data_IF_933089668212
#
_entry.id   IF_933089668212
#
_cell.length_a   1.000
_cell.length_b   1.000
_cell.length_c   1.000
_cell.angle_alpha   90.00
_cell.angle_beta   90.00
_cell.angle_gamma   90.00
#
_symmetry.space_group_name_H-M   'P 1'
#
loop_
_entity.id
_entity.type
_entity.pdbx_description
1 polymer ?
#
# COMPACT_ATOMS: atom_id res chain seq x y z
N UNK A 1 26.25 -43.99 -60.36
CA UNK A 1 25.38 -44.73 -59.42
C UNK A 1 25.47 -43.39 -57.99
N UNK A 2 26.82 -43.07 -58.10
CA UNK A 2 27.21 -41.98 -56.90
C UNK A 2 26.67 -40.29 -56.84
N UNK A 3 26.24 -40.14 -58.04
CA UNK A 3 25.75 -38.95 -58.63
C UNK A 3 24.67 -38.69 -58.17
N UNK A 4 23.00 -39.66 -57.99
CA UNK A 4 22.21 -40.03 -57.99
C UNK A 4 21.53 -40.13 -56.65
N UNK A 5 22.70 -40.42 -55.85
CA UNK A 5 22.53 -40.31 -54.02
C UNK A 5 22.55 -38.87 -53.71
N UNK A 6 24.04 -38.12 -54.65
CA UNK A 6 24.46 -36.62 -53.94
C UNK A 6 23.23 -35.88 -54.19
N UNK A 7 22.17 -35.72 -55.03
CA UNK A 7 21.34 -34.75 -55.29
C UNK A 7 19.56 -35.22 -55.35
N UNK A 8 19.20 -36.10 -54.87
CA UNK A 8 18.06 -37.32 -54.35
C UNK A 8 17.48 -36.88 -55.99
N UNK A 9 18.20 -37.01 -57.03
CA UNK A 9 17.52 -37.03 -58.50
C UNK A 9 16.96 -38.17 -59.12
N UNK A 10 15.56 -38.30 -59.11
CA UNK A 10 14.88 -39.44 -60.01
C UNK A 10 14.88 -38.91 -61.52
N UNK A 11 14.13 -39.69 -62.37
CA UNK A 11 14.92 -39.82 -63.64
C UNK A 11 13.78 -38.32 -63.94
N UNK A 12 12.60 -38.60 -63.62
CA UNK A 12 11.54 -38.11 -63.81
C UNK A 12 11.67 -36.57 -63.11
N UNK A 13 12.09 -36.57 -62.35
CA UNK A 13 12.56 -34.98 -61.71
C UNK A 13 13.56 -34.35 -62.08
N UNK A 14 14.61 -35.33 -63.03
CA UNK A 14 15.71 -34.40 -63.71
C UNK A 14 15.27 -34.24 -65.13
N UNK A 15 13.95 -34.86 -65.50
CA UNK A 15 13.22 -34.07 -66.90
C UNK A 15 12.52 -33.21 -66.81
N UNK A 16 11.72 -32.91 -65.38
CA UNK A 16 11.18 -31.86 -65.07
C UNK A 16 11.78 -30.58 -65.20
N UNK A 17 13.17 -30.62 -64.41
CA UNK A 17 13.98 -29.39 -64.54
C UNK A 17 15.10 -29.35 -65.11
N UNK A 18 14.61 -29.91 -66.72
CA UNK A 18 15.73 -29.31 -67.80
C UNK A 18 15.46 -28.36 -68.41
N UNK A 19 16.11 -27.44 -68.19
CA UNK A 19 16.30 -26.56 -68.97
C UNK A 19 17.39 -26.74 -70.05
N UNK A 20 16.88 -25.95 -71.03
CA UNK A 20 17.86 -25.92 -72.47
C UNK A 20 18.46 -24.78 -72.45
N UNK A 21 19.93 -25.51 -71.62
CA UNK A 21 21.20 -24.41 -71.50
C UNK A 21 21.87 -24.36 -72.67
N UNK A 22 21.95 -23.36 -73.33
CA UNK A 22 22.57 -22.50 -75.00
C UNK A 22 24.59 -22.58 -74.49
N UNK A 23 24.56 -23.48 -73.70
CA UNK A 23 26.03 -23.78 -73.38
C UNK A 23 26.67 -24.96 -73.60
N UNK A 24 28.13 -24.99 -73.90
CA UNK A 24 28.97 -25.97 -74.25
C UNK A 24 29.50 -26.71 -73.12
N UNK A 25 29.35 -27.94 -72.76
CA UNK A 25 29.67 -29.03 -71.48
C UNK A 25 30.67 -28.17 -70.57
N UNK A 26 31.98 -27.37 -71.49
CA UNK A 26 33.07 -27.12 -70.68
C UNK A 26 32.80 -26.04 -69.98
N UNK A 27 31.73 -24.85 -70.66
CA UNK A 27 31.53 -23.83 -69.74
C UNK A 27 30.54 -23.99 -68.82
N UNK A 28 29.10 -24.96 -69.27
CA UNK A 28 29.12 -25.23 -67.80
C UNK A 28 29.70 -25.77 -66.78
N UNK A 29 31.14 -26.23 -66.73
CA UNK A 29 32.15 -27.47 -65.83
C UNK A 29 32.54 -25.89 -65.10
N UNK A 30 32.69 -25.07 -66.07
CA UNK A 30 33.74 -24.35 -65.72
C UNK A 30 32.63 -23.14 -64.49
N UNK A 31 31.70 -23.11 -65.22
CA UNK A 31 30.48 -21.98 -64.18
C UNK A 31 30.22 -22.78 -62.55
N UNK A 32 30.09 -24.40 -62.53
CA UNK A 32 29.53 -24.85 -61.82
C UNK A 32 30.98 -25.15 -60.76
N UNK A 33 32.34 -24.55 -61.45
CA UNK A 33 33.39 -24.64 -60.81
C UNK A 33 33.18 -23.06 -59.47
N UNK A 34 32.89 -22.16 -60.20
CA UNK A 34 33.02 -20.85 -59.85
C UNK A 34 31.82 -20.88 -58.87
N UNK A 35 31.02 -21.47 -59.21
CA UNK A 35 29.74 -21.01 -57.86
C UNK A 35 29.92 -22.19 -56.88
N UNK A 36 30.39 -23.49 -56.82
CA UNK A 36 31.31 -24.15 -55.91
C UNK A 36 32.07 -23.18 -55.12
N UNK A 37 33.20 -23.00 -55.75
CA UNK A 37 34.01 -21.88 -55.47
C UNK A 37 33.72 -20.58 -54.16
N UNK A 38 32.45 -19.96 -54.88
CA UNK A 38 31.48 -18.78 -54.58
C UNK A 38 31.19 -19.20 -52.95
N UNK A 39 30.03 -20.01 -53.34
CA UNK A 39 29.24 -20.88 -52.33
C UNK A 39 30.29 -21.48 -50.75
N UNK A 40 31.13 -21.80 -51.54
CA UNK A 40 32.46 -21.93 -50.00
C UNK A 40 32.98 -21.05 -49.71
N UNK A 41 33.25 -20.01 -50.14
CA UNK A 41 33.95 -18.94 -49.93
C UNK A 41 32.60 -18.07 -48.84
N UNK A 42 31.26 -17.87 -48.98
CA UNK A 42 30.49 -17.92 -47.90
C UNK A 42 30.38 -18.39 -46.27
N UNK A 43 31.36 -19.50 -46.50
CA UNK A 43 31.19 -20.05 -45.45
C UNK A 43 30.00 -20.62 -44.46
N UNK A 44 29.26 -20.78 -43.58
CA UNK A 44 28.88 -21.76 -42.72
C UNK A 44 27.82 -20.40 -42.72
N UNK A 45 26.69 -20.23 -43.59
CA UNK A 45 25.30 -19.67 -43.92
C UNK A 45 23.83 -20.54 -42.86
N UNK A 46 23.80 -19.93 -42.00
CA UNK A 46 22.89 -20.31 -41.23
C UNK A 46 21.33 -19.83 -42.51
N UNK A 47 20.75 -21.46 -42.68
CA UNK A 47 20.16 -21.03 -43.95
C UNK A 47 18.36 -20.75 -42.98
N UNK A 48 18.16 -20.99 -41.47
CA UNK A 48 16.81 -20.59 -41.25
C UNK A 48 17.36 -19.44 -40.50
N UNK A 49 18.52 -18.69 -40.67
CA UNK A 49 18.77 -17.33 -40.12
C UNK A 49 17.45 -16.58 -40.50
N UNK A 50 16.47 -16.44 -41.34
CA UNK A 50 15.74 -15.30 -41.80
C UNK A 50 14.27 -15.78 -40.51
N UNK A 51 14.18 -16.97 -40.89
CA UNK A 51 12.93 -17.45 -39.74
C UNK A 51 13.18 -17.36 -38.67
N UNK A 52 14.51 -17.45 -37.64
CA UNK A 52 14.87 -17.60 -36.54
C UNK A 52 14.90 -15.63 -36.17
N UNK A 53 14.97 -15.10 -36.75
CA UNK A 53 15.03 -13.88 -37.06
C UNK A 53 13.88 -13.15 -36.74
N UNK A 54 12.59 -13.82 -37.58
CA UNK A 54 11.47 -13.41 -37.82
C UNK A 54 10.76 -13.61 -36.58
N UNK A 55 10.87 -14.56 -36.13
CA UNK A 55 10.65 -15.18 -34.58
C UNK A 55 10.93 -14.72 -33.23
N UNK A 56 12.41 -14.43 -33.60
CA UNK A 56 12.89 -13.36 -32.33
C UNK A 56 12.22 -12.19 -32.25
N UNK A 57 12.34 -11.28 -33.72
CA UNK A 57 11.43 -10.23 -33.87
C UNK A 57 9.76 -10.14 -33.12
N UNK A 58 8.84 -11.02 -33.62
CA UNK A 58 7.61 -11.02 -33.20
C UNK A 58 8.09 -11.09 -31.73
N UNK A 59 8.98 -11.79 -30.49
CA UNK A 59 8.90 -12.19 -29.51
C UNK A 59 9.50 -11.03 -28.78
N UNK A 60 10.54 -10.24 -29.51
CA UNK A 60 10.65 -8.71 -29.11
C UNK A 60 9.92 -7.48 -28.98
N UNK A 61 8.70 -7.86 -30.34
CA UNK A 61 7.87 -6.47 -30.41
C UNK A 61 6.91 -7.15 -29.33
N UNK A 62 6.73 -8.02 -28.95
CA UNK A 62 5.58 -8.43 -27.88
C UNK A 62 6.20 -7.92 -26.49
N UNK A 63 6.78 -8.65 -26.54
CA UNK A 63 8.14 -8.47 -24.82
C UNK A 63 7.91 -6.77 -24.66
N UNK A 64 8.55 -5.79 -25.63
CA UNK A 64 8.84 -4.40 -25.50
C UNK A 64 7.54 -3.86 -25.17
N UNK A 65 6.36 -3.91 -25.93
CA UNK A 65 5.01 -3.34 -25.99
C UNK A 65 4.88 -4.02 -24.49
N UNK A 66 5.22 -5.26 -23.81
CA UNK A 66 4.38 -5.16 -22.47
C UNK A 66 5.27 -4.46 -21.49
N UNK A 67 6.29 -4.64 -21.99
CA UNK A 67 7.74 -3.89 -20.86
C UNK A 67 6.88 -2.24 -20.84
N UNK A 68 6.62 -1.52 -22.18
CA UNK A 68 6.28 -0.12 -22.04
C UNK A 68 4.69 0.24 -21.22
N UNK A 69 3.72 -1.14 -20.96
CA UNK A 69 2.60 -0.95 -20.97
C UNK A 69 2.72 -1.21 -19.18
N UNK A 70 3.88 -1.93 -18.72
CA UNK A 70 4.52 -1.82 -17.40
C UNK A 70 4.67 -0.70 -16.54
N UNK A 71 5.75 0.04 -17.96
CA UNK A 71 6.34 1.21 -17.44
C UNK A 71 5.15 1.91 -17.39
N UNK A 72 4.79 2.23 -18.01
CA UNK A 72 3.00 2.89 -17.66
C UNK A 72 1.79 3.01 -17.19
N UNK A 73 1.83 1.88 -16.69
CA UNK A 73 1.41 1.51 -15.08
C UNK A 73 1.97 1.77 -14.03
N UNK A 74 3.35 1.58 -13.84
CA UNK A 74 4.39 2.03 -12.95
C UNK A 74 4.15 3.46 -12.41
N UNK A 75 4.21 4.18 -13.74
CA UNK A 75 4.25 5.64 -13.53
C UNK A 75 2.81 5.80 -12.93
N UNK A 76 1.56 5.72 -13.81
CA UNK A 76 -0.11 5.93 -12.94
C UNK A 76 0.45 5.50 -11.56
N UNK A 77 0.35 4.43 -11.24
CA UNK A 77 0.74 4.04 -9.63
C UNK A 77 1.44 5.25 -8.64
N UNK A 78 2.70 5.36 -9.53
CA UNK A 78 3.29 6.56 -8.54
C UNK A 78 2.32 7.58 -8.21
N UNK A 79 1.74 8.09 -9.69
CA UNK A 79 1.04 9.21 -9.76
C UNK A 79 -0.14 9.23 -8.57
N UNK A 80 -0.80 8.01 -8.49
CA UNK A 80 -1.70 7.57 -7.29
C UNK A 80 -1.35 7.79 -5.79
N UNK A 81 0.00 7.34 -6.08
CA UNK A 81 1.12 7.31 -4.47
C UNK A 81 1.06 8.32 -4.02
N UNK A 82 1.47 9.60 -4.83
CA UNK A 82 1.52 11.38 -4.56
C UNK A 82 0.32 11.90 -4.42
N UNK A 83 -0.61 11.58 -4.67
CA UNK A 83 -1.85 12.15 -4.89
C UNK A 83 -2.32 11.55 -3.34
N UNK A 84 -2.74 10.39 -2.88
CA UNK A 84 -2.62 9.90 -1.61
C UNK A 84 -2.29 10.42 -0.54
N UNK A 85 -0.90 10.32 -0.49
CA UNK A 85 0.30 11.11 0.38
C UNK A 85 0.00 12.69 0.72
N UNK A 86 -0.78 13.06 -0.36
CA UNK A 86 -1.01 14.65 -0.44
C UNK A 86 -2.12 15.12 0.31
N UNK A 87 -3.15 14.06 -0.22
CA UNK A 87 -4.57 14.02 0.86
C UNK A 87 -4.75 13.41 1.87
N UNK A 88 -3.50 12.49 2.45
CA UNK A 88 -3.40 11.96 3.85
C UNK A 88 -2.95 13.10 4.93
N UNK A 89 -1.93 13.60 3.99
CA UNK A 89 -1.41 14.56 4.82
C UNK A 89 -2.44 16.08 5.19
N UNK A 90 -3.35 16.67 4.36
CA UNK A 90 -3.81 17.31 4.28
C UNK A 90 -5.06 16.66 5.66
N UNK A 91 -5.61 15.43 5.23
CA UNK A 91 -6.80 14.84 6.44
C UNK A 91 -6.23 15.06 7.78
N UNK A 92 -5.04 14.22 7.95
CA UNK A 92 -4.40 14.43 9.33
C UNK A 92 -4.04 15.59 10.04
N UNK A 93 -3.75 16.63 8.97
CA UNK A 93 -3.56 18.15 9.50
C UNK A 93 -4.89 18.71 10.23
N UNK A 94 -6.18 18.47 9.50
CA UNK A 94 -7.02 19.02 9.67
C UNK A 94 -7.91 18.11 10.48
N UNK A 95 -7.96 16.71 10.56
CA UNK A 95 -8.40 15.67 11.83
C UNK A 95 -7.76 16.01 13.37
N UNK A 96 -6.34 16.36 13.16
CA UNK A 96 -5.01 16.58 14.44
C UNK A 96 -5.50 17.69 14.74
N UNK A 97 -5.90 18.55 14.30
CA UNK A 97 -6.63 20.12 14.68
C UNK A 97 -7.75 19.63 15.39
N UNK A 98 -8.98 19.40 15.20
CA UNK A 98 -10.18 18.58 15.39
C UNK A 98 -9.75 18.23 16.36
N UNK A 99 -8.87 17.73 16.65
CA UNK A 99 -9.09 16.14 17.90
C UNK A 99 -7.85 17.23 19.01
N UNK A 100 -7.30 18.11 18.90
CA UNK A 100 -6.70 18.57 19.75
C UNK A 100 -7.79 19.75 20.29
N UNK A 101 -8.24 20.51 19.81
CA UNK A 101 -9.45 20.79 20.35
C UNK A 101 -10.66 20.33 21.43
N UNK A 102 -10.71 19.06 20.80
CA UNK A 102 -11.78 17.57 21.33
C UNK A 102 -11.10 17.36 22.68
N UNK A 103 -9.71 17.47 22.12
CA UNK A 103 -8.61 16.75 23.82
C UNK A 103 -8.77 18.01 24.81
N UNK A 104 -8.86 19.18 24.61
CA UNK A 104 -8.91 19.76 25.70
C UNK A 104 -9.85 20.42 26.47
N UNK A 105 -11.26 19.88 25.45
CA UNK A 105 -12.30 20.15 26.28
C UNK A 105 -12.88 18.85 26.71
N UNK A 106 -12.11 17.74 26.20
CA UNK A 106 -12.68 16.59 27.07
C UNK A 106 -12.20 16.20 28.30
N UNK A 107 -10.89 16.77 28.25
CA UNK A 107 -9.98 16.87 29.33
C UNK A 107 -10.18 17.83 30.93
N UNK A 108 -10.77 18.88 30.12
CA UNK A 108 -11.38 19.97 30.95
C UNK A 108 -12.63 19.00 32.49
N UNK A 109 -13.64 18.63 31.25
CA UNK A 109 -14.70 17.75 31.79
C UNK A 109 -14.66 16.60 32.84
N UNK A 110 -13.57 15.65 32.37
CA UNK A 110 -13.00 14.88 33.00
C UNK A 110 -12.36 15.34 34.07
N UNK A 111 -11.37 16.08 34.42
CA UNK A 111 -10.31 16.53 35.01
C UNK A 111 -11.16 17.76 35.96
N UNK A 112 -12.27 18.38 35.49
CA UNK A 112 -13.10 19.35 36.44
C UNK A 112 -12.35 20.31 35.82
N UNK A 113 -11.46 21.03 35.44
CA UNK A 113 -10.36 22.13 34.66
C UNK A 113 -9.59 21.66 34.35
N UNK A 114 -8.43 22.66 34.00
CA UNK A 114 -7.21 22.76 33.59
C UNK A 114 -7.19 22.43 32.17
N UNK A 115 -6.25 21.98 31.88
CA UNK A 115 -5.58 21.95 30.09
C UNK A 115 -4.93 20.55 29.75
N UNK A 116 -5.28 20.36 28.41
CA UNK A 116 -4.80 19.48 28.02
C UNK A 116 -4.65 19.68 26.54
N UNK A 117 -2.96 19.52 25.74
CA UNK A 117 -2.60 19.79 24.39
C UNK A 117 -1.99 18.85 24.13
N UNK A 118 -2.55 18.17 22.93
CA UNK A 118 -1.33 17.72 21.71
C UNK A 118 0.08 18.50 20.94
N UNK A 119 0.98 17.98 20.75
CA UNK A 119 2.14 18.69 19.70
C UNK A 119 3.07 17.27 19.19
N UNK A 120 2.90 18.17 18.29
CA UNK A 120 3.70 17.17 16.81
C UNK A 120 5.32 17.53 17.52
N UNK A 121 6.32 16.55 17.36
CA UNK A 121 7.43 16.33 17.66
C UNK A 121 7.87 17.37 16.60
N UNK A 122 8.96 17.97 16.54
CA UNK A 122 8.99 19.12 15.57
C UNK A 122 10.59 18.71 14.88
N UNK A 123 10.94 18.48 13.33
CA UNK A 123 11.29 18.68 12.33
C UNK A 123 11.45 16.67 11.36
N UNK A 124 10.20 16.57 11.76
CA UNK A 124 9.75 15.36 10.98
C UNK A 124 8.47 15.38 10.24
N UNK A 125 8.19 14.47 9.24
CA UNK A 125 7.12 14.40 8.17
C UNK A 125 5.77 14.04 9.40
N UNK A 126 4.94 15.48 8.52
CA UNK A 126 3.79 15.02 9.36
C UNK A 126 3.33 13.51 9.86
N UNK A 127 3.19 13.14 8.87
CA UNK A 127 2.56 11.57 8.72
C UNK A 127 3.74 10.65 9.72
N UNK A 128 5.19 10.73 10.03
CA UNK A 128 5.54 10.03 10.79
C UNK A 128 6.03 10.89 12.29
N UNK A 129 5.68 12.06 12.19
CA UNK A 129 5.60 12.91 13.85
C UNK A 129 5.59 12.06 14.72
N UNK A 130 5.82 12.19 15.88
CA UNK A 130 5.27 11.70 17.22
C UNK A 130 4.15 12.38 18.07
N UNK A 131 3.71 12.07 18.53
CA UNK A 131 2.59 12.76 19.12
C UNK A 131 2.88 13.03 20.67
N UNK A 132 3.17 14.15 21.29
CA UNK A 132 3.41 14.32 22.99
C UNK A 132 2.43 14.94 23.32
N UNK A 133 1.71 14.27 24.37
CA UNK A 133 0.31 14.69 25.44
C UNK A 133 1.17 15.33 26.21
N UNK A 134 0.54 17.17 26.32
CA UNK A 134 1.09 17.90 27.35
C UNK A 134 -0.35 18.30 28.02
N UNK A 135 0.13 18.18 29.74
CA UNK A 135 -1.29 18.24 30.38
C UNK A 135 -1.47 19.28 31.25
N UNK A 136 -1.89 20.08 32.35
CA UNK A 136 -2.04 20.64 33.25
C UNK A 136 -3.36 20.27 34.09
N UNK A 137 -3.22 19.63 34.82
CA UNK A 137 -4.48 19.45 35.72
C UNK A 137 -4.46 20.67 36.86
N UNK A 138 -6.14 20.19 37.18
CA UNK A 138 -6.04 21.83 38.37
C UNK A 138 -5.09 21.71 39.52
N UNK A 139 -5.00 22.84 39.47
CA UNK A 139 -3.78 22.95 40.75
C UNK A 139 -2.25 22.62 40.35
N UNK A 140 -2.00 22.12 39.40
CA UNK A 140 -0.54 21.79 38.41
C UNK A 140 -0.14 22.58 37.61
N UNK A 141 1.36 22.35 37.74
CA UNK A 141 1.88 23.05 36.30
C UNK A 141 1.72 22.47 35.16
N UNK A 142 2.27 22.57 34.02
CA UNK A 142 2.39 22.14 32.59
C UNK A 142 3.39 21.12 32.86
N UNK A 143 2.90 19.76 32.53
CA UNK A 143 3.69 18.68 32.56
C UNK A 143 3.45 17.95 31.58
N UNK A 144 4.29 16.84 30.97
CA UNK A 144 4.49 16.15 30.17
C UNK A 144 3.42 14.60 30.66
N UNK A 145 2.93 13.92 29.83
CA UNK A 145 1.96 12.88 30.21
C UNK A 145 2.85 11.81 31.01
N UNK A 146 4.64 12.15 30.70
CA UNK A 146 5.74 11.01 31.53
C UNK A 146 5.63 11.45 33.22
N UNK A 147 5.65 12.38 33.06
CA UNK A 147 5.88 13.44 34.27
C UNK A 147 4.29 13.29 36.22
N UNK A 148 3.40 12.60 35.27
CA UNK A 148 2.33 12.46 35.49
C UNK A 148 2.25 10.86 36.54
N UNK A 149 1.06 11.46 37.26
CA UNK A 149 0.83 10.27 38.30
C UNK A 149 -0.11 8.98 37.68
N UNK A 150 -0.04 8.38 38.17
CA UNK A 150 -0.95 6.62 37.46
C UNK A 150 -2.05 6.95 36.99
N UNK A 151 -2.84 7.24 37.68
CA UNK A 151 -4.18 7.81 37.83
C UNK A 151 -4.64 9.02 36.82
N UNK A 152 -3.67 10.30 37.20
CA UNK A 152 -3.62 11.19 35.59
C UNK A 152 -3.00 10.20 34.59
N UNK A 153 -2.26 9.91 34.60
CA UNK A 153 -1.99 9.21 33.20
C UNK A 153 -3.34 8.49 32.40
N UNK A 154 -3.88 7.60 33.22
CA UNK A 154 -5.34 6.95 32.86
C UNK A 154 -6.20 7.94 32.20
N UNK A 155 -6.26 8.45 33.30
CA UNK A 155 -7.58 9.55 32.73
C UNK A 155 -7.44 10.59 32.06
N UNK A 156 -5.85 11.25 31.60
CA UNK A 156 -5.77 11.50 30.35
C UNK A 156 -5.40 10.85 29.10
N UNK A 157 -5.14 8.90 29.03
CA UNK A 157 -5.12 9.12 28.19
C UNK A 157 -6.84 8.17 27.77
N UNK A 158 -7.97 8.38 28.46
CA UNK A 158 -9.22 8.21 28.34
C UNK A 158 -9.58 9.49 28.14
N UNK A 159 -9.10 10.53 28.14
CA UNK A 159 -9.88 11.82 27.63
C UNK A 159 -8.99 12.17 26.40
N UNK A 160 -8.12 11.53 26.01
CA UNK A 160 -8.12 11.15 24.31
C UNK A 160 -9.02 10.52 23.57
N UNK A 161 -9.08 9.26 24.29
CA UNK A 161 -9.56 7.98 23.76
C UNK A 161 -11.20 8.92 23.51
N UNK A 162 -11.90 9.12 24.74
CA UNK A 162 -13.10 10.55 24.11
C UNK A 162 -12.63 11.22 23.46
N UNK A 163 -11.92 11.85 22.83
CA UNK A 163 -11.73 13.25 22.56
C UNK A 163 -11.54 12.67 20.91
N UNK A 164 -11.08 11.37 20.52
CA UNK A 164 -10.93 10.38 18.97
C UNK A 164 -12.83 9.94 18.84
N UNK A 165 -13.35 9.50 19.99
CA UNK A 165 -14.57 8.82 20.18
C UNK A 165 -15.31 9.37 19.51
N UNK A 166 -15.23 11.15 19.95
CA UNK A 166 -16.40 11.99 19.53
C UNK A 166 -16.52 12.49 18.42
N UNK A 167 -15.18 12.82 17.87
CA UNK A 167 -14.53 12.95 15.84
C UNK A 167 -15.98 12.23 15.06
N UNK A 168 -15.68 10.74 15.77
CA UNK A 168 -16.01 9.74 14.60
C UNK A 168 -17.10 8.71 15.32
N UNK A 169 -17.91 9.09 15.91
CA UNK A 169 -18.42 8.30 17.03
C UNK A 169 -18.70 7.19 15.88
N UNK A 170 -18.39 6.05 16.84
CA UNK A 170 -18.36 4.16 16.73
C UNK A 170 -20.14 4.08 16.78
N UNK A 171 -20.59 3.28 16.21
CA UNK A 171 -22.45 2.47 16.85
C UNK A 171 -21.88 1.98 18.10
N UNK A 172 -21.15 1.38 18.26
CA UNK A 172 -21.02 0.56 19.96
C UNK A 172 -19.19 0.65 20.25
N UNK A 173 -18.92 0.74 21.11
CA UNK A 173 -17.74 0.90 21.93
C UNK A 173 -17.67 -0.39 23.17
N UNK A 174 -16.52 -1.14 23.10
CA UNK A 174 -15.86 -2.29 24.50
C UNK A 174 -15.12 -1.67 24.81
N UNK A 175 -15.02 -1.16 26.27
CA UNK A 175 -14.21 -0.86 27.39
C UNK A 175 -14.11 -1.82 28.30
N UNK A 176 -12.89 -2.33 28.08
CA UNK A 176 -12.00 -3.67 29.07
C UNK A 176 -11.32 -3.11 30.10
N UNK A 177 -11.99 -2.34 31.31
CA UNK A 177 -10.96 -2.21 32.71
C UNK A 177 -10.37 -1.16 32.53
N UNK A 178 -10.87 0.01 31.49
CA UNK A 178 -10.30 1.36 31.11
C UNK A 178 -9.79 2.25 32.84
N UNK A 179 -11.02 2.10 33.73
CA UNK A 179 -11.09 2.29 34.86
C UNK A 179 -10.29 2.02 35.86
N UNK A 180 -9.69 1.14 35.80
CA UNK A 180 -9.36 -0.02 36.80
C UNK A 180 -8.28 1.11 37.76
N UNK A 181 -7.69 1.87 37.06
CA UNK A 181 -6.42 2.70 37.55
C UNK A 181 -6.79 4.04 38.14
N UNK A 182 -7.74 4.11 37.95
CA UNK A 182 -8.49 5.60 38.34
C UNK A 182 -9.01 5.42 40.00
N UNK A 183 -9.21 6.76 40.66
CA UNK A 183 -9.46 6.62 42.25
C UNK A 183 -10.65 6.94 41.98
N UNK A 184 -11.88 6.68 43.23
CA UNK A 184 -13.00 6.80 43.32
C UNK A 184 -13.84 8.09 42.44
N UNK A 185 -12.75 9.09 42.62
CA UNK A 185 -13.12 10.70 42.49
C UNK A 185 -13.31 10.86 40.64
N UNK A 186 -12.12 9.80 40.07
CA UNK A 186 -12.24 10.11 39.10
C UNK A 186 -13.16 9.25 38.19
N UNK A 187 -13.03 7.98 38.71
CA UNK A 187 -13.98 7.04 38.07
C UNK A 187 -15.67 7.76 38.09
N UNK A 188 -16.34 8.40 39.26
CA UNK A 188 -17.09 9.65 38.83
C UNK A 188 -17.81 9.94 37.64
N UNK A 189 -16.36 11.22 37.66
CA UNK A 189 -16.25 11.92 36.52
C UNK A 189 -16.33 10.83 34.94
N UNK A 190 -15.54 9.91 34.92
CA UNK A 190 -15.71 8.84 33.93
C UNK A 190 -17.00 8.82 33.70
N UNK A 191 -17.48 8.14 34.39
CA UNK A 191 -18.90 7.89 34.40
C UNK A 191 -20.22 9.04 33.71
N UNK A 192 -20.13 9.82 34.78
CA UNK A 192 -20.74 10.81 34.19
C UNK A 192 -20.54 11.37 32.96
N UNK A 193 -19.17 11.70 32.23
CA UNK A 193 -18.65 11.86 30.88
C UNK A 193 -19.40 10.55 30.07
N UNK A 194 -19.16 9.27 30.20
CA UNK A 194 -19.59 8.32 29.55
C UNK A 194 -20.90 8.23 29.07
N UNK A 195 -21.50 8.84 30.34
CA UNK A 195 -23.33 8.71 30.21
C UNK A 195 -23.85 9.88 28.98
N UNK A 196 -23.05 10.97 28.71
CA UNK A 196 -23.08 11.92 27.37
C UNK A 196 -22.61 11.27 26.18
N UNK A 197 -22.26 10.39 26.30
CA UNK A 197 -22.07 9.74 25.25
C UNK A 197 -22.49 8.85 24.72
N UNK A 198 -23.68 8.13 25.30
CA UNK A 198 -24.23 7.00 25.00
C UNK A 198 -25.69 7.74 23.64
N UNK A 199 -25.86 8.95 23.99
CA UNK A 199 -26.53 9.54 23.02
C UNK A 199 -26.30 8.63 21.84
N UNK A 200 -25.35 8.70 21.39
CA UNK A 200 -25.03 8.31 19.90
C UNK A 200 -24.21 6.95 19.63
N UNK A 201 -23.47 6.45 20.85
CA UNK A 201 -22.95 5.19 20.54
C UNK A 201 -23.24 4.40 21.87
N UNK A 202 -23.73 2.97 21.73
CA UNK A 202 -23.43 2.25 22.65
C UNK A 202 -22.74 1.43 23.53
N UNK A 203 -22.63 1.72 24.71
CA UNK A 203 -21.26 1.00 25.47
C UNK A 203 -21.39 -0.31 26.14
N UNK A 204 -20.12 -1.12 26.02
CA UNK A 204 -20.37 -2.60 26.83
C UNK A 204 -18.89 -2.07 27.57
N UNK A 205 -19.43 -2.17 28.72
CA UNK A 205 -18.07 -2.19 29.87
C UNK A 205 -18.21 -3.33 30.99
N UNK A 206 -16.53 -3.65 30.93
CA UNK A 206 -16.01 -4.57 31.52
C UNK A 206 -15.63 -4.04 32.66
N UNK A 207 -15.80 -4.44 33.36
CA UNK A 207 -15.11 -3.73 35.15
C UNK A 207 -15.23 -4.40 36.02
N UNK A 208 -14.14 -4.83 36.67
CA UNK A 208 -13.40 -5.77 37.79
C UNK A 208 -14.13 -5.25 39.31
N UNK A 209 -15.03 -4.10 39.49
CA UNK A 209 -15.55 -3.45 40.41
C UNK A 209 -16.76 -2.91 40.43
N UNK A 210 -17.71 -3.69 41.00
CA UNK A 210 -19.42 -3.41 41.01
C UNK A 210 -19.71 -1.82 41.57
N UNK A 211 -19.20 -0.86 40.76
CA UNK A 211 -19.25 0.53 40.55
C UNK A 211 -20.71 0.73 40.24
N UNK A 212 -21.81 1.10 41.31
CA UNK A 212 -23.32 1.23 40.96
C UNK A 212 -22.97 2.89 40.26
N UNK A 213 -22.03 3.37 40.22
CA UNK A 213 -22.01 4.54 39.38
C UNK A 213 -21.93 4.61 37.93
N UNK A 214 -21.86 3.25 37.39
CA UNK A 214 -21.74 2.72 36.24
C UNK A 214 -23.28 2.36 35.49
N UNK A 215 -23.86 1.42 36.65
CA UNK A 215 -25.03 1.30 36.19
C UNK A 215 -25.86 2.49 35.67
N UNK A 216 -26.53 2.36 34.44
CA UNK A 216 -27.45 2.79 34.16
C UNK A 216 -28.58 2.47 34.80
N UNK A 217 -29.74 4.12 35.25
CA UNK A 217 -31.16 3.25 35.84
C UNK A 217 -31.68 2.20 34.65
N UNK A 218 -31.79 0.63 35.42
CA UNK A 218 -32.20 -0.39 34.59
C UNK A 218 -33.87 0.33 34.72
N UNK A 219 -34.84 0.74 33.98
CA UNK A 219 -36.26 1.00 34.13
C UNK A 219 -36.61 -0.60 33.98
N UNK A 220 -36.77 -0.88 35.25
CA UNK A 220 -37.76 -2.56 35.26
C UNK A 220 -39.00 -1.88 34.68
N UNK A 221 -39.35 -2.19 33.71
CA UNK A 221 -40.82 -1.95 33.17
C UNK A 221 -41.10 -3.27 33.42
N UNK A 222 -42.23 -3.60 34.37
CA UNK A 222 -42.94 -4.89 34.60
C UNK A 222 -43.93 -4.70 33.85
#
# INVERSE_FOLDING_TARGET
>A
MYKRQQYELTFSKAEEIRVALNMSGAQMRAQIKTLKGKIKGLGDVNVNAIEQYRELMERYELLNGQHDDLIKAADVLRGIIEELDTEMRKQFEEQFAEIQTRFDKVFKELFGGGRGALELTEGEDVLEAGIKIVAQPPGKKLQNMMQMSGGEKALTAIALLFAIQSLKPSPFCLLDEIEAALDDSNVGRYANYLHKLTENTQFIVITPVSYTHLTLPTKLEV
#
